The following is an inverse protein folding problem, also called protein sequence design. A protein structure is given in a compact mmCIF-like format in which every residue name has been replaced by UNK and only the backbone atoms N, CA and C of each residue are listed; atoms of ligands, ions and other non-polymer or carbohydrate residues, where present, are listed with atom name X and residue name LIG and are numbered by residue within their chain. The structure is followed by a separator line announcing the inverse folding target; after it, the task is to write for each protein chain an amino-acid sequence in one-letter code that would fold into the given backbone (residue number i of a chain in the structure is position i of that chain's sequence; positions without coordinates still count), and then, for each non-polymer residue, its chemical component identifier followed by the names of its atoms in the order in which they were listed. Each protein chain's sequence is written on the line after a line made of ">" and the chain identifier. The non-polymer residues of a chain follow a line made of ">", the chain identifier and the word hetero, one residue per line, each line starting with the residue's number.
data_IF_789827757103
#
_entry.id   IF_789827757103
#
_cell.length_a   1.000
_cell.length_b   1.000
_cell.length_c   1.000
_cell.angle_alpha   90.00
_cell.angle_beta   90.00
_cell.angle_gamma   90.00
#
_symmetry.space_group_name_H-M   'P 1'
#
loop_
_entity.id
_entity.type
_entity.pdbx_description
1 polymer ?
#
# COMPACT_ATOMS: atom_id res chain seq x y z
N UNK A 1 -7.60 0.48 9.18
CA UNK A 1 -8.28 0.27 10.21
C UNK A 1 -8.72 1.68 10.17
N UNK A 2 -10.01 1.84 10.59
CA UNK A 2 -10.91 2.81 10.96
C UNK A 2 -10.97 3.00 12.65
N UNK A 3 -11.40 4.26 13.14
CA UNK A 3 -11.09 4.84 14.63
C UNK A 3 -12.26 3.69 15.69
N UNK A 4 -11.63 2.81 16.32
CA UNK A 4 -13.01 2.21 16.78
C UNK A 4 -13.88 3.09 17.51
N UNK A 5 -13.75 4.37 18.08
CA UNK A 5 -14.52 5.67 18.51
C UNK A 5 -15.45 6.00 17.70
N UNK A 6 -14.86 6.37 16.31
CA UNK A 6 -15.44 6.90 15.02
C UNK A 6 -16.85 5.82 14.92
N UNK A 7 -16.65 4.32 15.28
CA UNK A 7 -17.34 3.28 14.81
C UNK A 7 -18.57 3.36 15.60
N UNK A 8 -18.06 3.33 17.32
CA UNK A 8 -18.48 3.30 18.05
C UNK A 8 -20.06 4.71 18.12
N UNK A 9 -19.72 5.72 17.83
CA UNK A 9 -19.96 6.84 17.69
C UNK A 9 -20.97 6.96 16.70
N UNK A 10 -20.65 6.44 15.81
CA UNK A 10 -21.62 6.82 14.31
C UNK A 10 -21.60 5.39 13.46
N UNK A 11 -21.92 4.12 13.89
CA UNK A 11 -22.08 3.13 13.38
C UNK A 11 -22.72 2.94 12.25
N UNK A 12 -24.21 4.02 12.32
CA UNK A 12 -24.85 4.31 10.60
C UNK A 12 -24.28 4.98 9.62
N UNK A 13 -22.90 5.72 9.76
CA UNK A 13 -21.93 5.81 9.14
C UNK A 13 -21.08 4.86 8.19
N UNK A 14 -20.91 4.13 9.29
CA UNK A 14 -19.92 2.79 8.86
C UNK A 14 -20.21 2.31 8.13
N UNK A 15 -21.85 2.05 8.41
CA UNK A 15 -22.57 0.96 7.37
C UNK A 15 -22.68 1.15 6.46
N UNK A 16 -23.61 2.63 6.12
CA UNK A 16 -23.88 3.36 4.56
C UNK A 16 -22.21 3.44 4.06
N UNK A 17 -21.08 3.57 4.50
CA UNK A 17 -19.64 3.50 3.92
C UNK A 17 -19.72 2.04 3.39
N UNK A 18 -20.05 0.65 3.99
CA UNK A 18 -19.90 -0.34 3.28
C UNK A 18 -20.96 -0.70 2.40
N UNK A 19 -21.91 -0.16 2.40
CA UNK A 19 -23.23 -0.31 1.39
C UNK A 19 -22.76 0.36 0.22
N UNK A 20 -21.91 1.74 0.17
CA UNK A 20 -21.27 2.41 -1.14
C UNK A 20 -20.03 1.71 -1.47
N UNK A 21 -19.62 1.16 -0.81
CA UNK A 21 -18.57 -0.02 -1.36
C UNK A 21 -19.52 -1.17 -1.92
N UNK A 22 -20.67 -1.17 -1.79
CA UNK A 22 -20.62 -2.82 -2.31
C UNK A 22 -20.22 -4.44 -1.14
N UNK A 23 -20.18 -4.26 -0.22
CA UNK A 23 -19.69 -4.65 0.58
C UNK A 23 -20.63 -5.59 1.65
N UNK A 24 -21.95 -5.42 1.31
CA UNK A 24 -23.21 -5.54 2.22
C UNK A 24 -22.87 -6.45 3.55
N UNK A 25 -22.24 -8.00 3.08
CA UNK A 25 -21.88 -8.93 3.72
C UNK A 25 -20.94 -8.24 5.28
N UNK A 26 -20.41 -7.37 4.85
CA UNK A 26 -19.40 -7.16 6.41
C UNK A 26 -20.06 -6.04 7.29
N UNK A 27 -21.58 -5.65 6.57
CA UNK A 27 -22.22 -4.43 7.70
C UNK A 27 -22.44 -5.60 9.32
N UNK A 28 -22.55 -6.85 9.15
CA UNK A 28 -22.74 -7.77 10.32
C UNK A 28 -22.16 -7.02 11.41
N UNK A 29 -20.71 -7.41 10.72
CA UNK A 29 -18.99 -7.12 11.92
C UNK A 29 -19.23 -5.54 12.21
N UNK A 30 -20.06 -4.70 12.00
CA UNK A 30 -19.96 -3.38 12.86
C UNK A 30 -20.45 -4.06 14.13
N UNK A 31 -22.00 -4.39 13.79
CA UNK A 31 -22.31 -4.60 15.15
C UNK A 31 -21.72 -5.34 16.20
N UNK A 32 -21.26 -6.88 15.53
CA UNK A 32 -20.29 -7.66 16.39
C UNK A 32 -19.26 -6.75 16.80
N UNK A 33 -18.78 -5.83 16.77
CA UNK A 33 -17.42 -4.94 16.81
C UNK A 33 -17.73 -4.18 18.32
N UNK A 34 -19.56 -3.43 17.85
CA UNK A 34 -19.48 -2.85 19.24
C UNK A 34 -19.77 -4.05 20.51
N UNK A 35 -20.60 -4.74 20.00
CA UNK A 35 -20.72 -5.87 21.22
C UNK A 35 -19.47 -6.04 21.95
N UNK A 36 -18.43 -6.70 21.26
CA UNK A 36 -17.67 -7.20 21.84
C UNK A 36 -17.02 -5.87 22.51
N UNK A 37 -16.59 -4.53 21.89
CA UNK A 37 -15.86 -3.44 22.41
C UNK A 37 -16.59 -3.10 23.98
N UNK A 38 -18.08 -3.42 23.54
CA UNK A 38 -18.18 -3.20 25.38
C UNK A 38 -18.35 -3.62 25.99
N UNK A 39 -18.08 -5.45 25.77
CA UNK A 39 -17.38 -6.18 26.50
C UNK A 39 -15.98 -5.89 27.14
N UNK A 40 -15.46 -5.79 26.38
CA UNK A 40 -13.33 -5.38 26.34
C UNK A 40 -13.59 -4.05 27.34
N UNK A 41 -14.40 -3.13 27.03
CA UNK A 41 -14.20 -1.93 28.04
C UNK A 41 -15.00 -2.44 29.37
N UNK A 42 -15.88 -3.18 29.84
CA UNK A 42 -16.24 -3.41 30.72
C UNK A 42 -15.51 -4.54 31.68
N UNK A 43 -14.80 -5.80 31.19
CA UNK A 43 -13.58 -6.11 31.57
C UNK A 43 -12.11 -5.16 31.83
N UNK A 44 -12.46 -4.28 31.21
CA UNK A 44 -11.01 -3.49 31.39
C UNK A 44 -11.18 -2.46 33.11
N UNK A 45 -12.20 -2.24 32.47
CA UNK A 45 -12.87 -1.05 34.07
C UNK A 45 -12.98 -2.09 35.27
N UNK A 46 -13.22 -3.45 34.54
CA UNK A 46 -13.38 -4.35 36.09
C UNK A 46 -12.03 -4.38 36.87
N UNK A 47 -11.23 -4.79 35.84
CA UNK A 47 -9.57 -5.03 36.16
C UNK A 47 -8.68 -3.75 37.00
N UNK A 48 -9.19 -2.52 36.07
CA UNK A 48 -8.59 -1.40 36.66
C UNK A 48 -9.37 -1.04 38.14
N UNK A 49 -10.52 -1.52 38.53
CA UNK A 49 -11.34 -1.18 40.02
C UNK A 49 -10.36 -2.39 40.49
N UNK A 50 -10.05 -3.45 40.21
CA UNK A 50 -9.66 -4.43 41.23
C UNK A 50 -8.05 -4.41 41.36
N UNK A 51 -7.53 -3.86 40.46
CA UNK A 51 -6.04 -3.16 40.32
C UNK A 51 -5.84 -2.12 41.76
N UNK A 52 -6.85 -1.01 41.41
CA UNK A 52 -6.69 -0.13 42.66
C UNK A 52 -7.12 -0.67 44.34
N UNK A 53 -8.59 -2.09 44.44
CA UNK A 53 -8.44 -2.45 45.53
C UNK A 53 -7.31 -3.13 45.96
N UNK A 54 -6.85 -4.05 44.97
CA UNK A 54 -6.02 -4.25 45.44
C UNK A 54 -4.20 -3.99 45.92
N UNK A 55 -3.85 -2.77 45.40
CA UNK A 55 -2.63 -2.03 45.88
C UNK A 55 -3.52 -1.36 47.04
N UNK A 56 -4.60 -1.26 47.48
CA UNK A 56 -4.92 -0.29 48.68
C UNK A 56 -4.91 -1.33 49.45
N UNK A 57 -4.90 -2.90 49.81
CA UNK A 57 -5.34 -3.74 50.60
C UNK A 57 -3.78 -4.03 51.04
N UNK A 58 -3.40 -4.23 49.52
CA UNK A 58 -1.90 -4.34 49.90
C UNK A 58 -1.06 -3.34 50.63
N UNK A 59 -0.73 -2.40 50.77
CA UNK A 59 -0.47 -1.32 51.50
C UNK A 59 -0.82 -1.80 53.01
N UNK A 60 -2.00 -2.26 53.34
CA UNK A 60 -2.50 -2.22 54.72
C UNK A 60 -2.09 -3.12 55.64
N UNK A 61 -1.58 -4.45 54.61
CA UNK A 61 -0.66 -5.33 55.31
C UNK A 61 0.52 -4.94 55.85
N UNK A 62 1.41 -3.99 55.58
CA UNK A 62 2.66 -3.69 56.27
C UNK A 62 2.54 -2.57 57.38
N UNK A 63 1.01 -2.35 57.92
CA UNK A 63 0.92 -1.39 58.94
C UNK A 63 0.63 -2.55 60.01
N UNK A 64 -1.04 -3.65 59.44
CA UNK A 64 -1.19 -4.36 60.45
C UNK A 64 -0.04 -5.54 60.83
N UNK A 65 0.71 -5.79 60.13
CA UNK A 65 1.95 -6.51 60.65
C UNK A 65 2.88 -5.92 61.56
N UNK A 66 3.23 -4.50 61.20
CA UNK A 66 3.82 -3.97 62.48
C UNK A 66 3.03 -3.65 63.98
N UNK A 67 1.91 -3.52 63.68
CA UNK A 67 0.76 -3.36 64.86
C UNK A 67 0.47 -5.02 65.60
N UNK A 68 1.53 -5.63 64.83
CA UNK A 68 0.95 -7.34 65.53
C UNK A 68 -0.18 -7.95 65.58
N UNK A 69 -0.83 -7.58 64.08
CA UNK A 69 -2.40 -7.76 63.88
C UNK A 69 -2.18 -8.76 63.07
N UNK A 70 -1.58 -10.12 63.07
CA UNK A 70 -1.09 -10.92 61.88
C UNK A 70 -2.38 -12.16 61.50
N UNK A 71 -3.46 -12.19 62.51
CA UNK A 71 -4.47 -12.34 61.77
C UNK A 71 -5.29 -12.02 60.93
N UNK A 72 -5.65 -10.51 60.84
CA UNK A 72 -6.53 -9.27 59.94
C UNK A 72 -5.37 -9.20 59.14
N UNK A 73 -3.72 -9.51 59.13
CA UNK A 73 -2.78 -9.72 57.95
C UNK A 73 -3.24 -10.49 56.77
N UNK A 74 -3.52 -12.20 57.96
CA UNK A 74 -3.49 -13.12 56.47
C UNK A 74 -4.65 -12.91 55.89
N UNK A 75 -5.81 -12.98 56.52
CA UNK A 75 -7.07 -12.54 55.95
C UNK A 75 -7.02 -11.40 54.70
N UNK A 76 -6.37 -10.11 55.06
CA UNK A 76 -5.89 -9.46 53.46
C UNK A 76 -5.31 -9.59 52.81
N UNK A 77 -4.37 -10.52 52.98
CA UNK A 77 -3.20 -11.48 52.02
C UNK A 77 -4.48 -12.79 51.56
N UNK A 78 -5.22 -12.95 51.72
CA UNK A 78 -5.96 -13.85 51.31
C UNK A 78 -7.10 -13.01 50.41
N UNK A 79 -7.29 -11.93 50.55
CA UNK A 79 -8.08 -11.23 49.67
C UNK A 79 -7.50 -10.50 48.55
N UNK A 80 -6.06 -10.30 48.32
CA UNK A 80 -5.00 -9.71 47.36
C UNK A 80 -4.88 -11.04 46.92
N UNK A 81 -4.51 -12.47 47.53
CA UNK A 81 -4.42 -13.32 46.06
C UNK A 81 -6.06 -13.63 45.52
N UNK A 82 -6.77 -13.72 46.13
CA UNK A 82 -8.12 -13.52 45.61
C UNK A 82 -8.51 -12.68 43.93
N UNK A 83 -7.99 -11.53 44.45
CA UNK A 83 -8.02 -10.75 43.05
C UNK A 83 -6.70 -10.63 42.40
N UNK A 84 -6.04 -11.05 42.70
CA UNK A 84 -4.77 -11.42 41.69
C UNK A 84 -5.36 -12.65 40.98
N UNK A 85 -5.91 -13.35 41.25
CA UNK A 85 -6.26 -14.78 40.37
C UNK A 85 -7.57 -14.08 39.28
N UNK A 86 -8.42 -13.34 40.04
CA UNK A 86 -9.41 -12.89 39.58
C UNK A 86 -8.73 -11.93 38.39
N UNK A 87 -7.56 -11.53 38.07
CA UNK A 87 -7.07 -10.19 37.40
C UNK A 87 -6.65 -11.16 36.71
N UNK A 88 -5.71 -11.79 36.64
CA UNK A 88 -5.43 -13.00 35.90
C UNK A 88 -6.38 -13.55 34.88
N UNK A 89 -7.56 -13.94 35.10
CA UNK A 89 -8.35 -14.26 34.44
C UNK A 89 -9.31 -12.91 33.02
N UNK A 90 -9.39 -12.09 33.86
CA UNK A 90 -9.79 -10.65 33.62
C UNK A 90 -9.00 -9.92 32.23
N UNK A 91 -7.47 -10.55 32.70
CA UNK A 91 -6.34 -10.01 31.78
C UNK A 91 -6.33 -10.65 30.33
N UNK A 92 -6.79 -11.96 31.09
CA UNK A 92 -6.62 -12.74 29.72
C UNK A 92 -8.20 -12.88 28.97
N UNK A 93 -9.05 -12.17 29.81
CA UNK A 93 -10.48 -12.32 28.72
C UNK A 93 -10.67 -10.51 28.16
N UNK A 94 -9.58 -10.01 28.45
CA UNK A 94 -8.92 -8.80 27.98
C UNK A 94 -8.35 -8.84 26.84
N UNK A 95 -7.23 -9.40 26.55
CA UNK A 95 -6.95 -10.17 25.76
C UNK A 95 -7.44 -10.95 23.97
N UNK A 96 -8.03 -12.38 24.70
CA UNK A 96 -9.06 -12.64 23.61
C UNK A 96 -10.06 -11.51 23.40
N UNK A 97 -10.63 -10.65 23.80
CA UNK A 97 -11.45 -9.89 23.74
C UNK A 97 -11.36 -8.81 22.19
N UNK A 98 -9.58 -8.37 22.85
CA UNK A 98 -8.86 -7.13 22.11
C UNK A 98 -8.51 -7.81 20.50
N UNK A 99 -8.15 -8.94 20.91
CA UNK A 99 -7.68 -9.53 19.46
C UNK A 99 -8.94 -10.07 18.64
N UNK A 100 -10.14 -10.05 18.91
CA UNK A 100 -11.36 -10.68 18.22
C UNK A 100 -11.94 -9.39 17.35
N UNK A 101 -12.30 -7.77 18.38
CA UNK A 101 -11.96 -6.66 18.23
C UNK A 101 -11.33 -6.04 16.96
N UNK A 102 -9.78 -6.53 17.49
CA UNK A 102 -8.95 -5.92 16.16
C UNK A 102 -9.46 -7.32 14.92
N UNK A 103 -9.20 -8.63 15.05
CA UNK A 103 -9.59 -8.80 13.50
C UNK A 103 -10.60 -8.39 13.37
N UNK A 104 -12.09 -8.34 13.64
CA UNK A 104 -13.03 -7.60 12.40
C UNK A 104 -12.78 -6.12 12.10
N UNK A 105 -12.08 -5.58 13.15
CA UNK A 105 -11.75 -4.42 12.64
C UNK A 105 -10.68 -4.09 11.48
N UNK A 106 -10.10 -5.06 11.21
CA UNK A 106 -9.19 -4.79 10.25
C UNK A 106 -9.82 -5.37 8.78
N UNK A 107 -10.62 -6.03 8.79
CA UNK A 107 -12.05 -6.40 7.75
C UNK A 107 -12.94 -5.17 7.37
N UNK A 108 -13.47 -4.76 8.23
CA UNK A 108 -14.46 -3.31 8.04
C UNK A 108 -13.08 -2.20 7.09
N UNK A 109 -13.76 -2.01 5.89
CA UNK A 109 -13.40 -0.94 5.29
C UNK A 109 -13.25 0.44 5.42
N UNK A 110 -12.18 1.32 4.96
CA UNK A 110 -11.60 2.58 5.79
C UNK A 110 -13.16 3.43 5.14
N UNK A 111 -13.19 4.49 5.43
CA UNK A 111 -14.27 5.63 5.25
C UNK A 111 -13.96 6.28 4.09
N UNK A 112 -14.35 6.08 2.81
CA UNK A 112 -13.73 7.31 1.59
C UNK A 112 -14.19 8.40 1.99
N UNK A 113 -13.92 9.24 0.80
CA UNK A 113 -13.93 10.43 1.00
C UNK A 113 -14.98 10.72 0.57
N UNK A 114 -15.65 11.48 0.74
CA UNK A 114 -17.13 12.35 0.29
C UNK A 114 -16.86 12.78 -1.62
N UNK A 115 -15.73 12.73 -2.09
CA UNK A 115 -16.10 13.34 -3.52
C UNK A 115 -15.58 11.88 -4.13
N UNK A 116 -15.43 11.08 -3.65
CA UNK A 116 -15.53 9.33 -4.28
C UNK A 116 -16.55 9.13 -4.87
N UNK A 117 -16.89 9.23 -6.66
CA UNK A 117 -17.93 8.64 -7.42
C UNK A 117 -18.44 7.18 -6.94
N UNK A 118 -19.77 6.54 -6.68
CA UNK A 118 -20.54 5.62 -6.09
C UNK A 118 -20.48 4.93 -7.24
N UNK A 119 -19.55 3.83 -7.54
CA UNK A 119 -19.75 2.75 -8.78
C UNK A 119 -19.46 1.55 -8.24
N UNK A 120 -19.92 0.73 -8.80
CA UNK A 120 -19.63 -1.02 -8.33
C UNK A 120 -18.32 -1.97 -8.69
N UNK A 121 -18.00 -1.49 -10.13
CA UNK A 121 -16.69 -2.01 -9.97
C UNK A 121 -15.59 -1.15 -11.27
N UNK A 122 -14.51 -1.66 -11.54
CA UNK A 122 -13.64 -0.60 -12.47
C UNK A 122 -14.37 -0.05 -13.83
N UNK A 123 -15.49 -0.69 -14.65
CA UNK A 123 -16.00 -0.17 -15.86
C UNK A 123 -16.96 1.09 -15.40
N UNK A 124 -16.87 1.91 -14.02
CA UNK A 124 -17.45 3.11 -13.34
C UNK A 124 -16.84 3.82 -12.50
N UNK A 125 -15.40 3.64 -13.00
CA UNK A 125 -14.31 4.84 -12.79
C UNK A 125 -14.26 5.84 -14.04
N UNK A 126 -14.26 7.12 -13.23
CA UNK A 126 -14.86 8.20 -13.84
C UNK A 126 -13.22 9.15 -14.45
N UNK A 127 -13.44 9.03 -15.55
CA UNK A 127 -12.60 9.76 -16.08
C UNK A 127 -11.78 11.40 -15.62
N UNK A 128 -11.27 11.79 -15.16
CA UNK A 128 -10.80 13.17 -14.85
C UNK A 128 -10.39 14.24 -15.40
N UNK A 129 -8.66 13.55 -16.36
CA UNK A 129 -8.07 14.60 -16.95
C UNK A 129 -7.49 13.95 -18.21
N UNK A 130 -7.41 14.37 -19.35
CA UNK A 130 -5.98 13.54 -20.21
C UNK A 130 -5.11 14.47 -20.81
N UNK A 131 -3.65 14.11 -20.67
CA UNK A 131 -2.81 15.46 -20.73
C UNK A 131 -1.78 14.30 -22.13
N UNK A 132 -1.70 15.46 -23.08
CA UNK A 132 -0.77 15.21 -24.63
C UNK A 132 -2.27 14.40 -25.29
N UNK A 133 -1.47 14.79 -26.75
CA UNK A 133 -2.87 13.91 -28.19
C UNK A 133 -2.31 12.25 -27.91
N UNK A 134 -3.73 11.35 -28.05
CA UNK A 134 -3.04 10.13 -28.46
C UNK A 134 -3.24 9.66 -30.09
N UNK A 135 -2.07 9.88 -30.20
CA UNK A 135 -1.71 9.18 -31.81
C UNK A 135 -1.47 7.56 -31.98
N UNK A 136 -2.34 7.60 -33.38
CA UNK A 136 -1.97 6.41 -34.17
C UNK A 136 -1.32 6.54 -34.86
N UNK A 137 -0.09 5.67 -35.05
CA UNK A 137 0.50 5.57 -36.41
C UNK A 137 -0.11 5.34 -37.84
N UNK A 138 0.55 5.71 -39.56
CA UNK A 138 -0.18 5.20 -40.09
C UNK A 138 0.40 3.68 -40.57
N UNK A 139 1.04 3.35 -39.85
CA UNK A 139 1.71 1.78 -40.09
C UNK A 139 1.07 0.62 -38.65
N UNK A 140 1.19 -0.74 -39.06
CA UNK A 140 0.46 -1.56 -37.90
C UNK A 140 1.74 -1.49 -36.61
N UNK A 141 1.51 -1.63 -35.29
CA UNK A 141 2.31 -1.58 -34.08
C UNK A 141 2.06 -2.82 -33.99
N UNK A 142 3.09 -3.71 -33.82
CA UNK A 142 2.82 -4.64 -33.47
C UNK A 142 2.84 -5.31 -32.10
N UNK A 143 2.79 -6.51 -31.27
CA UNK A 143 2.55 -6.60 -29.91
C UNK A 143 3.64 -6.46 -29.19
N UNK A 144 4.31 -5.82 -27.95
CA UNK A 144 5.26 -5.14 -27.73
C UNK A 144 6.10 -6.51 -27.58
N UNK A 145 5.70 -7.75 -27.05
CA UNK A 145 6.85 -8.96 -27.15
C UNK A 145 7.48 -8.96 -28.25
N UNK A 146 6.57 -8.63 -29.78
CA UNK A 146 7.17 -9.30 -30.92
C UNK A 146 8.03 -7.66 -31.68
N UNK A 147 7.83 -6.77 -30.83
CA UNK A 147 8.66 -5.48 -31.00
C UNK A 147 10.15 -5.73 -29.90
N UNK A 148 10.15 -6.07 -28.89
CA UNK A 148 11.20 -6.68 -28.10
C UNK A 148 12.06 -7.84 -29.20
N UNK A 149 11.38 -8.97 -29.01
CA UNK A 149 11.75 -10.06 -30.31
C UNK A 149 13.07 -9.64 -31.23
N UNK A 150 12.55 -8.32 -31.77
CA UNK A 150 12.96 -8.24 -32.92
C UNK A 150 14.67 -7.07 -32.68
N UNK A 151 14.79 -6.64 -31.27
CA UNK A 151 15.86 -6.31 -30.33
C UNK A 151 16.25 -7.57 -29.78
N UNK A 152 16.32 -8.39 -29.94
CA UNK A 152 16.56 -10.05 -29.45
C UNK A 152 16.88 -9.37 -28.27
N UNK A 153 15.37 -8.42 -27.53
CA UNK A 153 15.51 -7.56 -25.65
C UNK A 153 14.68 -8.93 -24.72
N UNK A 154 14.20 -9.82 -25.18
CA UNK A 154 13.36 -10.80 -24.30
C UNK A 154 13.26 -12.12 -24.87
N UNK A 155 13.73 -13.04 -23.74
CA UNK A 155 13.79 -14.41 -24.03
C UNK A 155 12.49 -14.77 -22.53
N UNK A 156 11.27 -15.37 -23.56
CA UNK A 156 10.24 -15.70 -22.24
C UNK A 156 10.40 -17.19 -22.13
N UNK A 157 10.77 -17.81 -23.31
CA UNK A 157 11.18 -19.26 -23.20
C UNK A 157 12.21 -20.05 -22.38
N UNK A 158 13.49 -19.38 -22.23
CA UNK A 158 14.17 -19.75 -20.87
C UNK A 158 13.73 -19.34 -19.38
N UNK A 159 13.35 -18.17 -19.50
CA UNK A 159 12.26 -17.57 -18.10
C UNK A 159 11.51 -18.84 -18.02
N UNK A 160 10.48 -18.97 -18.80
CA UNK A 160 9.65 -20.49 -18.69
C UNK A 160 10.57 -21.74 -18.13
N UNK A 161 11.39 -21.89 -18.71
CA UNK A 161 12.32 -23.21 -18.32
C UNK A 161 12.39 -23.08 -16.80
N UNK A 162 13.51 -21.67 -16.25
CA UNK A 162 13.92 -21.55 -15.11
C UNK A 162 13.22 -21.50 -14.24
N UNK A 163 11.79 -20.15 -14.23
CA UNK A 163 11.35 -20.17 -13.09
C UNK A 163 9.48 -20.42 -14.03
N UNK A 164 9.19 -20.69 -14.60
CA UNK A 164 7.67 -20.79 -15.10
C UNK A 164 7.20 -20.05 -15.15
N UNK A 165 5.96 -19.62 -16.18
CA UNK A 165 5.16 -18.49 -16.81
C UNK A 165 5.22 -17.43 -16.01
N UNK A 166 5.01 -16.32 -16.74
CA UNK A 166 5.21 -15.22 -15.85
C UNK A 166 6.45 -14.24 -15.08
N UNK A 167 7.41 -14.71 -15.91
CA UNK A 167 9.33 -14.53 -15.71
C UNK A 167 9.63 -14.33 -17.18
N UNK A 168 10.41 -13.52 -17.46
CA UNK A 168 11.13 -12.60 -18.37
C UNK A 168 12.78 -12.58 -18.27
N UNK A 169 13.55 -12.76 -19.52
CA UNK A 169 14.48 -12.17 -19.41
C UNK A 169 14.36 -11.32 -20.81
N UNK A 170 15.20 -9.85 -20.20
CA UNK A 170 15.04 -8.98 -20.74
C UNK A 170 16.74 -8.71 -20.98
N UNK A 171 16.96 -7.94 -22.06
CA UNK A 171 18.58 -8.57 -22.71
C UNK A 171 18.70 -7.28 -23.68
N UNK A 172 20.17 -6.56 -24.18
CA UNK A 172 20.73 -5.91 -25.13
C UNK A 172 19.96 -4.77 -24.76
N UNK A 173 19.57 -3.60 -25.64
CA UNK A 173 18.99 -2.65 -25.75
C UNK A 173 17.78 -2.55 -25.20
N UNK A 174 16.91 -3.00 -24.82
CA UNK A 174 15.90 -2.98 -24.14
C UNK A 174 15.89 -3.26 -22.45
N UNK A 175 16.60 -4.26 -22.06
CA UNK A 175 17.33 -4.27 -20.74
C UNK A 175 18.08 -3.08 -20.36
N UNK A 176 18.73 -2.09 -21.06
CA UNK A 176 18.97 -1.04 -21.47
C UNK A 176 18.17 -0.11 -20.74
N UNK A 177 17.33 -0.03 -21.58
CA UNK A 177 16.05 0.69 -21.86
C UNK A 177 15.41 1.10 -19.96
N UNK A 178 15.25 -0.29 -20.10
CA UNK A 178 14.34 -0.44 -18.66
C UNK A 178 15.30 -0.03 -17.95
N UNK A 179 16.48 -0.38 -17.54
CA UNK A 179 17.55 0.23 -17.01
C UNK A 179 17.45 1.80 -16.44
N UNK A 180 17.46 2.31 -17.91
CA UNK A 180 17.46 3.82 -18.26
C UNK A 180 16.11 5.23 -17.52
N UNK A 181 14.80 3.96 -17.54
CA UNK A 181 14.23 4.46 -17.44
C UNK A 181 13.70 4.50 -15.56
N UNK A 182 14.36 3.83 -15.27
CA UNK A 182 14.38 3.75 -13.27
C UNK A 182 15.38 4.62 -12.98
N UNK A 183 16.59 4.54 -13.81
CA UNK A 183 17.52 5.49 -13.19
C UNK A 183 17.02 6.85 -13.02
N UNK A 184 16.43 7.02 -14.72
CA UNK A 184 15.75 8.33 -14.77
C UNK A 184 14.31 8.91 -13.66
N UNK A 185 13.77 7.55 -13.78
CA UNK A 185 12.52 8.05 -12.35
C UNK A 185 13.07 8.11 -11.11
N UNK A 186 14.09 7.83 -10.50
CA UNK A 186 14.56 8.07 -9.55
C UNK A 186 15.40 9.46 -9.39
N UNK A 187 16.36 9.77 -10.23
CA UNK A 187 16.92 11.10 -10.60
C UNK A 187 15.54 11.99 -10.49
N UNK A 188 14.55 12.06 -11.00
CA UNK A 188 13.12 13.22 -11.42
C UNK A 188 12.13 12.89 -9.86
N UNK A 189 12.66 12.03 -8.96
CA UNK A 189 11.76 11.79 -7.61
C UNK A 189 12.92 12.76 -6.57
N UNK A 190 14.27 12.80 -6.08
CA UNK A 190 15.32 13.51 -6.01
C UNK A 190 14.72 14.49 -6.25
N UNK A 191 14.67 15.07 -7.52
CA UNK A 191 15.10 16.30 -8.22
C UNK A 191 13.61 17.29 -7.57
N UNK A 192 12.48 16.60 -7.04
CA UNK A 192 11.26 16.79 -6.56
C UNK A 192 10.95 16.88 -5.07
N UNK A 193 12.53 16.84 -4.45
CA UNK A 193 12.98 16.58 -3.35
C UNK A 193 12.24 15.40 -2.06
N UNK A 194 12.22 14.82 -3.10
CA UNK A 194 11.94 13.40 -2.48
C UNK A 194 13.34 12.30 -2.04
N UNK A 195 13.23 12.00 -0.61
CA UNK A 195 14.72 11.33 -0.21
C UNK A 195 14.62 9.70 -0.64
N UNK A 196 15.74 9.52 -1.39
CA UNK A 196 16.12 8.28 -2.25
C UNK A 196 16.58 7.23 -1.06
N UNK A 197 15.57 5.91 -0.68
CA UNK A 197 16.13 5.16 -0.11
C UNK A 197 15.83 3.43 -0.74
N UNK A 198 16.81 2.94 -0.02
CA UNK A 198 17.44 1.14 -0.42
C UNK A 198 16.13 0.72 0.71
N UNK A 199 15.04 -0.20 0.96
CA UNK A 199 14.45 -0.72 2.17
C UNK A 199 14.61 -2.41 1.86
N UNK A 200 14.61 -2.89 2.83
CA UNK A 200 14.51 -4.33 3.01
C UNK A 200 13.51 -4.46 2.12
N UNK A 201 13.54 -5.76 1.37
CA UNK A 201 13.01 -6.62 0.32
C UNK A 201 12.14 -7.48 0.91
N UNK A 202 12.37 -7.63 2.05
CA UNK A 202 11.73 -9.13 2.73
C UNK A 202 10.95 -8.51 4.13
N UNK A 203 9.64 -8.55 4.67
CA UNK A 203 9.35 -8.58 5.88
C UNK A 203 8.45 -8.74 6.68
N UNK A 204 7.97 -8.92 7.58
CA UNK A 204 7.19 -9.24 8.56
C UNK A 204 5.91 -9.27 8.37
N UNK A 205 5.27 -10.56 9.30
CA UNK A 205 4.01 -10.88 9.07
C UNK A 205 2.96 -9.48 9.58
N UNK A 206 3.73 -8.75 10.44
CA UNK A 206 3.01 -7.59 10.92
C UNK A 206 3.11 -6.07 10.53
N UNK A 207 4.28 -6.16 9.48
CA UNK A 207 4.08 -4.81 8.21
C UNK A 207 3.27 -5.49 7.68
N UNK A 208 3.07 -6.71 7.09
CA UNK A 208 2.36 -7.19 5.33
C UNK A 208 0.71 -6.53 6.50
N UNK A 209 0.28 -6.98 7.18
CA UNK A 209 -1.08 -6.80 7.97
C UNK A 209 -1.41 -5.30 7.86
N UNK A 210 -0.51 -4.51 8.47
CA UNK A 210 -0.03 -3.52 8.61
C UNK A 210 -0.65 -2.41 7.48
N UNK A 211 -0.16 -2.66 6.24
CA UNK A 211 -0.09 -1.89 5.15
C UNK A 211 -1.11 -2.85 3.91
N UNK A 212 -1.38 -4.22 3.91
CA UNK A 212 -2.55 -4.43 3.33
C UNK A 212 -3.96 -5.13 3.89
N UNK A 213 -4.83 -5.26 3.33
CA UNK A 213 -5.96 -6.25 3.35
C UNK A 213 -5.47 -7.74 3.88
N UNK A 214 -6.31 -8.56 4.36
CA UNK A 214 -6.14 -10.12 4.79
C UNK A 214 -6.05 -10.67 2.73
N UNK A 215 -7.32 -10.52 2.22
CA UNK A 215 -7.32 -10.80 0.65
C UNK A 215 -6.09 -10.35 0.19
N UNK A 216 -5.95 -9.16 -0.40
CA UNK A 216 -4.54 -8.81 -1.03
C UNK A 216 -3.35 -9.67 -0.21
N UNK A 217 -3.38 -9.91 0.96
CA UNK A 217 -2.13 -10.88 1.48
C UNK A 217 -2.17 -11.76 0.72
N UNK A 218 -3.29 -12.59 1.03
CA UNK A 218 -3.25 -13.94 0.37
C UNK A 218 -3.21 -14.53 -1.40
N UNK A 219 -3.98 -13.17 -2.35
CA UNK A 219 -3.74 -13.22 -3.61
C UNK A 219 -2.27 -12.71 -4.04
N UNK A 220 -1.32 -12.00 -3.41
CA UNK A 220 -0.39 -11.23 -4.17
C UNK A 220 1.11 -11.74 -3.08
N UNK A 221 0.92 -11.85 -1.64
CA UNK A 221 2.65 -12.21 -1.31
C UNK A 221 3.07 -13.51 -1.07
N UNK A 222 4.27 -13.73 -1.64
CA UNK A 222 5.17 -14.82 -1.31
C UNK A 222 5.45 -15.05 0.33
N UNK A 223 5.25 -15.86 0.52
CA UNK A 223 5.81 -16.45 1.86
C UNK A 223 7.16 -17.22 2.06
N UNK A 224 8.17 -16.62 3.04
CA UNK A 224 9.70 -17.71 2.86
C UNK A 224 9.06 -19.06 3.97
N UNK A 225 9.15 -20.01 3.51
CA UNK A 225 8.77 -20.92 4.59
C UNK A 225 9.78 -20.98 5.73
N UNK A 226 9.30 -21.78 6.45
CA UNK A 226 9.78 -22.03 8.11
C UNK A 226 10.39 -20.07 8.31
N UNK A 227 10.31 -19.23 7.99
CA UNK A 227 10.32 -17.97 8.09
C UNK A 227 9.15 -17.27 8.47
N UNK A 228 8.95 -16.07 9.69
CA UNK A 228 8.03 -15.04 9.42
C UNK A 228 8.56 -13.99 8.47
N UNK A 229 8.56 -14.73 7.42
CA UNK A 229 8.87 -13.39 6.27
C UNK A 229 8.22 -13.43 4.87
N UNK A 230 8.18 -12.04 4.20
CA UNK A 230 7.44 -12.32 2.98
C UNK A 230 8.12 -11.46 2.07
N UNK A 231 7.92 -11.81 0.75
CA UNK A 231 8.62 -10.80 -0.31
C UNK A 231 7.68 -9.56 -0.65
N UNK A 232 8.32 -8.61 -0.75
CA UNK A 232 7.53 -7.41 -0.85
C UNK A 232 6.86 -7.52 -2.46
N UNK A 233 5.40 -6.72 -2.62
CA UNK A 233 4.75 -6.71 -3.71
C UNK A 233 5.26 -5.12 -4.03
N UNK A 234 6.02 -4.69 -3.61
CA UNK A 234 6.10 -2.95 -3.65
C UNK A 234 6.80 -2.46 -2.41
N UNK A 235 7.93 -1.73 -2.56
CA UNK A 235 8.66 -1.27 -1.62
C UNK A 235 7.88 -0.12 -0.55
N UNK A 236 6.63 0.12 -1.19
CA UNK A 236 5.44 1.28 0.07
C UNK A 236 5.57 0.16 1.31
N UNK A 237 5.22 -1.00 0.95
CA UNK A 237 5.31 -1.83 2.15
C UNK A 237 6.45 -1.63 2.74
N UNK A 238 7.49 -1.77 2.64
CA UNK A 238 8.78 -1.24 3.74
C UNK A 238 8.87 -0.46 4.16
N UNK A 239 8.76 0.90 3.21
CA UNK A 239 9.26 2.27 3.36
C UNK A 239 7.88 2.30 4.24
N UNK A 240 6.83 2.29 4.00
CA UNK A 240 5.87 2.40 5.57
C UNK A 240 5.89 1.51 6.56
N UNK A 241 6.57 0.70 6.48
CA UNK A 241 7.14 -0.30 7.90
C UNK A 241 8.12 0.19 8.30
N UNK A 242 8.63 1.17 7.52
CA UNK A 242 10.06 1.77 8.13
C UNK A 242 9.51 2.81 9.41
N UNK A 243 8.51 3.49 9.71
CA UNK A 243 7.49 3.45 10.53
C UNK A 243 7.21 2.97 11.93
N UNK A 244 6.86 1.66 11.54
CA UNK A 244 6.12 0.62 12.40
C UNK A 244 6.34 1.04 14.02
N UNK A 245 5.43 1.39 14.77
CA UNK A 245 5.38 1.80 16.30
C UNK A 245 6.38 2.45 16.62
N UNK A 246 6.12 3.83 15.47
CA UNK A 246 7.06 5.18 15.81
C UNK A 246 5.97 5.97 16.44
N UNK A 247 6.39 7.38 17.33
CA UNK A 247 6.05 8.46 17.53
C UNK A 247 7.01 9.54 17.51
N UNK A 248 6.40 10.05 15.79
CA UNK A 248 7.06 11.06 15.04
C UNK A 248 6.84 13.02 14.87
N UNK A 249 8.06 13.12 15.80
CA UNK A 249 7.60 14.66 15.54
C UNK A 249 6.77 15.46 14.75
N UNK A 250 5.86 16.29 15.12
CA UNK A 250 4.97 17.19 14.14
C UNK A 250 5.76 17.97 12.88
N UNK A 251 7.01 18.38 13.76
CA UNK A 251 7.80 19.79 13.19
C UNK A 251 8.57 18.83 12.06
N UNK A 252 8.61 17.47 11.79
CA UNK A 252 9.94 16.78 11.10
C UNK A 252 9.00 16.29 9.79
N UNK A 253 7.35 16.47 9.53
CA UNK A 253 6.57 16.06 8.75
C UNK A 253 6.38 17.12 7.63
N UNK A 254 6.36 16.14 6.51
CA UNK A 254 6.28 15.18 5.89
C UNK A 254 7.57 14.49 5.88
N UNK A 255 7.39 13.32 6.05
CA UNK A 255 8.28 11.94 5.58
C UNK A 255 8.08 11.64 3.88
N UNK A 256 8.55 12.14 2.95
CA UNK A 256 8.85 12.23 1.30
C UNK A 256 9.97 10.81 1.27
N UNK A 257 9.56 9.97 0.57
CA UNK A 257 10.50 8.64 0.67
C UNK A 257 10.26 8.47 -0.58
N UNK A 258 11.16 8.22 -1.72
CA UNK A 258 11.03 7.37 -3.32
C UNK A 258 12.01 5.77 -2.79
N UNK A 259 11.43 4.99 -3.78
CA UNK A 259 13.04 3.90 -3.80
C UNK A 259 12.33 3.13 -5.02
N UNK A 260 13.71 2.44 -5.79
CA UNK A 260 13.43 1.90 -6.37
C UNK A 260 13.51 0.01 -5.50
N UNK A 261 12.78 -0.63 -6.29
CA UNK A 261 13.17 -2.07 -5.68
C UNK A 261 12.42 -3.17 -7.05
N UNK A 262 12.65 -4.16 -6.35
CA UNK A 262 12.12 -5.59 -6.74
C UNK A 262 10.40 -5.76 -6.20
N UNK A 263 9.57 -6.29 -6.89
CA UNK A 263 8.80 -6.69 -6.35
C UNK A 263 8.16 -7.71 -7.03
N UNK A 264 7.03 -9.14 -5.73
CA UNK A 264 7.18 -9.68 -6.34
C UNK A 264 5.70 -10.03 -5.80
N UNK A 265 4.79 -11.09 -6.65
CA UNK A 265 3.15 -11.08 -7.08
C UNK A 265 2.73 -12.39 -7.23
N UNK A 266 2.27 -12.83 -6.70
CA UNK A 266 1.39 -14.32 -6.88
C UNK A 266 0.46 -14.12 -8.16
N UNK A 267 -0.29 -13.01 -8.37
CA UNK A 267 -1.22 -12.47 -9.14
C UNK A 267 -2.29 -13.73 -9.12
N UNK A 268 -2.70 -13.94 -8.06
CA UNK A 268 -4.23 -14.91 -8.10
C UNK A 268 -5.26 -14.89 -8.39
N UNK A 269 -5.37 -15.16 -9.74
CA UNK A 269 -7.18 -15.25 -9.75
C UNK A 269 -7.13 -13.84 -11.38
N UNK A 270 -5.73 -13.66 -11.55
CA UNK A 270 -5.82 -13.11 -12.54
C UNK A 270 -5.96 -13.59 -13.97
N UNK A 271 -6.91 -13.80 -14.56
CA UNK A 271 -7.15 -14.04 -15.71
C UNK A 271 -7.68 -13.30 -16.81
N UNK A 272 -6.78 -13.58 -17.78
CA UNK A 272 -7.47 -12.62 -19.26
C UNK A 272 -6.02 -12.71 -20.41
N UNK A 273 -6.59 -12.05 -21.86
CA UNK A 273 -5.76 -11.75 -23.10
C UNK A 273 -4.20 -11.20 -23.07
N UNK A 274 -4.08 -10.63 -22.06
CA UNK A 274 -2.59 -9.93 -21.65
C UNK A 274 -1.85 -10.92 -21.22
N UNK A 275 -1.95 -11.73 -20.80
CA UNK A 275 -0.62 -13.07 -20.00
C UNK A 275 0.62 -13.20 -21.13
N UNK A 276 0.40 -13.09 -22.48
CA UNK A 276 1.24 -13.16 -23.25
C UNK A 276 2.37 -11.40 -22.53
N UNK A 277 3.57 -11.65 -22.89
CA UNK A 277 4.72 -10.56 -22.59
C UNK A 277 4.93 -10.10 -21.38
N UNK A 278 4.88 -9.09 -20.83
CA UNK A 278 5.41 -8.22 -19.78
C UNK A 278 4.14 -7.88 -18.72
N UNK A 279 3.18 -7.98 -19.31
CA UNK A 279 1.77 -6.93 -18.50
C UNK A 279 1.76 -7.34 -17.45
N UNK A 280 1.41 -8.92 -17.19
CA UNK A 280 1.10 -9.37 -16.12
C UNK A 280 1.81 -10.48 -15.43
N UNK A 281 2.81 -10.15 -14.80
CA UNK A 281 4.37 -10.90 -14.18
C UNK A 281 4.35 -10.93 -12.71
N UNK A 282 5.46 -12.19 -12.48
CA UNK A 282 5.40 -12.11 -11.04
C UNK A 282 6.39 -11.88 -10.50
N UNK A 283 7.30 -11.54 -11.30
CA UNK A 283 8.80 -10.50 -10.70
C UNK A 283 8.57 -9.28 -11.89
N UNK A 284 8.82 -7.86 -10.88
CA UNK A 284 8.89 -6.87 -11.79
C UNK A 284 9.92 -5.79 -10.96
N UNK A 285 10.24 -4.84 -11.32
CA UNK A 285 10.85 -3.52 -10.78
C UNK A 285 10.13 -2.24 -10.75
N UNK A 286 10.10 -1.50 -9.30
CA UNK A 286 9.38 -0.39 -9.72
C UNK A 286 10.24 0.63 -8.87
N UNK A 287 9.95 2.02 -9.45
CA UNK A 287 9.92 3.06 -8.41
C UNK A 287 8.96 3.59 -8.08
N UNK A 288 9.08 3.38 -6.73
CA UNK A 288 8.01 3.80 -5.92
C UNK A 288 7.92 5.22 -5.01
N UNK A 289 6.99 6.22 -4.56
CA UNK A 289 7.01 7.08 -3.92
C UNK A 289 5.96 6.91 -2.86
N UNK A 290 6.29 7.47 -1.45
CA UNK A 290 5.36 7.48 -0.36
C UNK A 290 5.33 8.51 0.43
N UNK A 291 4.26 9.38 0.80
CA UNK A 291 4.41 10.56 2.09
C UNK A 291 3.81 9.84 3.20
N UNK A 292 4.52 10.33 4.23
CA UNK A 292 3.65 10.04 5.44
C UNK A 292 3.95 11.73 6.04
N UNK A 293 2.38 12.25 6.58
CA UNK A 293 2.01 13.56 6.52
C UNK A 293 0.80 13.65 7.76
N UNK A 294 0.60 14.75 7.66
CA UNK A 294 0.11 15.45 8.96
C UNK A 294 -1.67 15.31 8.34
N UNK A 295 -2.99 15.33 8.78
CA UNK A 295 -4.20 14.75 8.22
C UNK A 295 -4.86 16.22 7.35
N UNK A 296 -4.36 17.21 7.69
CA UNK A 296 -4.59 18.53 6.50
C UNK A 296 -3.91 18.56 5.73
N UNK A 297 -2.79 17.92 5.85
CA UNK A 297 -1.78 18.11 4.32
C UNK A 297 -2.17 16.92 3.32
N UNK A 298 -2.88 15.81 3.57
CA UNK A 298 -3.61 14.54 3.05
C UNK A 298 -4.03 15.11 1.81
N UNK A 299 -4.62 16.06 1.17
CA UNK A 299 -5.05 16.30 -0.02
C UNK A 299 -4.36 16.91 -1.00
N UNK A 300 -3.62 17.34 -0.44
CA UNK A 300 -2.29 18.43 -1.61
C UNK A 300 -1.26 17.29 -1.50
N UNK A 301 -0.88 16.68 -0.95
CA UNK A 301 -0.02 15.62 -1.27
C UNK A 301 -0.42 14.62 -2.31
N UNK A 302 -1.81 13.93 -2.16
CA UNK A 302 -2.30 13.05 -2.79
C UNK A 302 -2.24 14.10 -4.30
N UNK A 303 -2.55 15.06 -4.47
CA UNK A 303 -2.29 16.10 -5.54
C UNK A 303 -1.47 16.23 -6.80
N UNK A 304 -0.27 16.33 -5.49
CA UNK A 304 1.38 16.27 -5.93
C UNK A 304 2.16 14.66 -6.18
N UNK A 305 1.56 13.81 -5.43
CA UNK A 305 2.02 12.51 -5.86
C UNK A 305 1.10 11.82 -7.47
N UNK A 306 0.39 11.86 -7.63
CA UNK A 306 -0.29 11.70 -9.21
C UNK A 306 0.55 12.47 -10.08
N UNK A 307 0.23 14.00 -9.81
CA UNK A 307 1.04 14.41 -10.74
C UNK A 307 2.62 14.56 -11.23
N UNK A 308 3.34 13.64 -10.23
CA UNK A 308 4.50 13.23 -10.62
C UNK A 308 4.34 12.40 -11.43
N UNK A 309 3.93 11.34 -11.70
CA UNK A 309 3.60 10.08 -12.31
C UNK A 309 3.21 10.82 -13.40
N UNK A 310 2.11 11.65 -13.53
CA UNK A 310 1.57 12.15 -15.34
C UNK A 310 2.78 12.78 -15.51
N UNK A 311 3.84 13.89 -15.23
CA UNK A 311 4.91 14.56 -15.80
C UNK A 311 6.19 13.96 -15.88
N UNK A 312 5.92 12.91 -15.35
CA UNK A 312 7.08 11.61 -15.97
C UNK A 312 6.93 11.24 -17.37
N UNK A 313 5.69 10.53 -17.22
CA UNK A 313 5.27 9.77 -18.25
C UNK A 313 4.94 10.76 -19.38
N UNK A 314 4.38 12.48 -19.01
CA UNK A 314 4.87 13.44 -20.21
C UNK A 314 6.04 13.53 -20.77
N UNK A 315 7.15 13.88 -19.75
CA UNK A 315 8.58 14.04 -19.91
C UNK A 315 8.68 12.70 -21.23
N UNK A 316 8.56 11.64 -21.11
CA UNK A 316 9.00 10.88 -22.08
C UNK A 316 8.06 10.87 -23.82
N UNK A 317 7.15 11.67 -23.53
CA UNK A 317 6.26 11.91 -25.06
C UNK A 317 5.42 10.94 -24.81
N UNK A 318 4.87 10.76 -23.90
CA UNK A 318 3.75 9.72 -23.77
C UNK A 318 2.29 10.37 -23.15
N UNK A 319 1.24 10.07 -23.52
CA UNK A 319 0.19 10.85 -23.88
C UNK A 319 -0.47 9.57 -22.53
N UNK A 320 -0.97 10.13 -21.32
CA UNK A 320 -1.63 9.81 -20.44
C UNK A 320 -2.97 10.03 -20.07
N UNK A 321 -3.87 9.68 -19.29
CA UNK A 321 -4.85 9.95 -18.80
C UNK A 321 -4.81 9.50 -17.13
N UNK A 322 -5.87 10.51 -16.45
CA UNK A 322 -6.06 10.16 -15.04
C UNK A 322 -7.57 9.94 -15.01
N UNK A 323 -7.86 8.44 -13.73
CA UNK A 323 -9.18 7.96 -13.49
C UNK A 323 -9.35 7.97 -12.29
N UNK A 324 -10.35 8.90 -11.61
CA UNK A 324 -10.77 8.53 -10.16
C UNK A 324 -11.58 6.80 -10.02
N UNK A 325 -10.85 5.77 -9.23
CA UNK A 325 -11.64 4.68 -8.61
C UNK A 325 -13.08 5.07 -8.33
N UNK A 326 -14.12 4.49 -8.53
CA UNK A 326 -15.24 4.44 -7.93
C UNK A 326 -14.88 3.75 -6.20
N UNK A 327 -16.07 3.99 -5.84
CA UNK A 327 -16.37 3.22 -4.55
C UNK A 327 -16.07 2.01 -4.11
N UNK A 328 -16.70 1.16 -5.26
CA UNK A 328 -16.76 -0.41 -5.05
C UNK A 328 -14.90 -1.04 -5.69
N UNK A 329 -14.43 -0.22 -6.55
CA UNK A 329 -12.86 -0.73 -6.96
C UNK A 329 -11.94 -0.22 -5.84
N UNK A 330 -12.40 0.48 -5.01
CA UNK A 330 -11.59 0.97 -4.23
C UNK A 330 -10.74 -0.15 -3.16
N UNK A 331 -9.50 -0.68 -2.95
CA UNK A 331 -9.14 -1.52 -2.02
C UNK A 331 -9.50 -1.13 -0.46
N UNK A 332 -9.89 -1.85 0.54
CA UNK A 332 -9.97 -1.69 2.01
C UNK A 332 -9.62 -0.41 2.54
N UNK A 333 -7.96 -0.42 2.48
CA UNK A 333 -7.53 0.71 3.17
C UNK A 333 -7.71 2.23 2.54
N UNK A 334 -8.69 2.06 1.31
CA UNK A 334 -7.92 3.51 0.33
C UNK A 334 -8.91 4.41 0.85
N UNK A 335 -8.79 6.21 0.89
CA UNK A 335 -9.67 6.59 1.54
C UNK A 335 -9.92 7.03 0.22
N UNK A 336 -9.40 7.37 -0.73
CA UNK A 336 -9.24 7.93 -2.02
C UNK A 336 -8.24 7.39 -3.63
N UNK A 337 -8.34 7.08 -4.80
CA UNK A 337 -7.20 6.55 -5.61
C UNK A 337 -7.52 6.89 -6.78
N UNK A 338 -6.56 7.43 -7.40
CA UNK A 338 -6.76 8.13 -8.80
C UNK A 338 -5.39 6.85 -9.71
N UNK A 339 -6.06 6.38 -10.76
CA UNK A 339 -5.00 5.36 -11.64
C UNK A 339 -4.71 6.65 -12.48
N UNK A 340 -3.49 6.39 -13.14
CA UNK A 340 -2.49 6.55 -14.32
C UNK A 340 -2.94 5.81 -15.69
N UNK A 341 -3.42 6.34 -16.09
CA UNK A 341 -3.29 5.17 -17.36
C UNK A 341 -2.58 5.99 -18.71
N UNK A 342 -1.66 5.00 -19.26
CA UNK A 342 -0.93 5.71 -20.49
C UNK A 342 -1.99 4.82 -21.96
N UNK A 343 -1.47 5.76 -22.60
CA UNK A 343 -1.84 5.41 -24.33
C UNK A 343 -1.45 3.88 -24.71
N UNK A 344 -1.99 3.52 -25.75
CA UNK A 344 -1.52 2.27 -26.79
C UNK A 344 -1.95 2.70 -27.94
N UNK A 345 -1.07 2.80 -28.45
CA UNK A 345 -1.63 2.97 -29.86
C UNK A 345 -1.77 1.73 -30.97
N UNK A 346 -1.29 0.87 -30.49
CA UNK A 346 -1.89 -0.53 -30.92
C UNK A 346 -3.09 -0.84 -30.68
N UNK A 347 -3.62 -0.71 -29.24
CA UNK A 347 -4.90 -0.79 -28.61
C UNK A 347 -6.21 -0.29 -29.33
N UNK A 348 -5.64 1.22 -29.54
CA UNK A 348 -6.08 2.51 -29.59
C UNK A 348 -6.76 2.56 -28.11
N UNK A 349 -6.66 2.25 -27.00
CA UNK A 349 -7.03 2.49 -25.54
C UNK A 349 -5.94 3.09 -24.30
N UNK A 350 -6.43 3.33 -23.13
CA UNK A 350 -5.50 3.50 -22.43
C UNK A 350 -5.52 2.22 -21.66
N UNK A 351 -4.37 2.02 -20.50
CA UNK A 351 -4.23 1.35 -19.69
C UNK A 351 -3.75 1.33 -18.62
N UNK A 352 -3.56 0.91 -17.59
CA UNK A 352 -3.10 1.87 -16.08
C UNK A 352 -1.65 0.99 -16.03
N UNK A 353 -0.94 2.25 -15.68
CA UNK A 353 0.40 2.18 -15.15
C UNK A 353 1.25 2.68 -14.26
N UNK A 354 0.23 3.06 -13.36
CA UNK A 354 -0.05 3.06 -11.83
C UNK A 354 -1.17 3.82 -10.98
N UNK A 355 -0.95 3.46 -10.00
CA UNK A 355 -1.85 3.80 -9.14
C UNK A 355 -1.51 4.81 -7.44
N UNK A 356 -2.49 5.76 -7.38
CA UNK A 356 -1.81 7.22 -6.50
C UNK A 356 -2.80 6.53 -5.10
N UNK A 357 -2.86 6.78 -3.98
CA UNK A 357 -3.63 6.19 -3.12
C UNK A 357 -3.54 6.95 -1.86
N UNK A 358 -4.80 7.47 -1.27
CA UNK A 358 -4.61 7.88 -0.02
C UNK A 358 -5.21 7.15 0.91
N UNK A 359 -4.49 6.62 1.47
CA UNK A 359 -4.97 5.97 3.04
C UNK A 359 -5.57 6.57 4.44
N UNK A 360 -5.34 7.98 4.31
CA UNK A 360 -5.80 8.37 4.99
C UNK A 360 -4.94 7.69 6.85
N UNK A 361 -5.65 7.23 7.75
CA UNK A 361 -4.62 7.06 8.78
C UNK A 361 -4.88 5.31 9.02
N UNK A 362 -5.16 4.57 7.92
CA UNK A 362 -5.26 3.46 8.37
C UNK A 362 -4.47 2.52 8.31
N UNK A 363 -3.23 2.46 7.76
CA UNK A 363 -2.07 1.90 8.23
C UNK A 363 -1.67 2.42 9.22
N UNK A 364 -1.34 3.61 9.35
CA UNK A 364 -0.92 4.41 10.67
C UNK A 364 -1.65 3.62 11.99
N UNK A 365 -2.65 3.33 12.02
CA UNK A 365 -3.44 2.85 13.21
C UNK A 365 -3.33 1.72 12.86
N UNK A 366 -3.00 0.57 12.42
CA UNK A 366 -2.26 -1.01 12.63
C UNK A 366 -0.71 -1.04 12.62
N UNK A 367 -0.06 0.15 12.13
CA UNK A 367 1.54 0.18 12.40
C UNK A 367 1.87 1.05 13.43
N UNK A 368 0.87 1.52 14.17
CA UNK A 368 0.90 2.83 15.05
C UNK A 368 2.18 3.93 14.85
N UNK A 369 1.78 4.16 13.67
CA UNK A 369 2.77 5.33 13.46
C UNK A 369 1.87 6.52 14.27
N UNK A 370 2.59 7.18 14.88
CA UNK A 370 1.97 8.43 15.84
C UNK A 370 2.47 9.61 15.63
N UNK A 371 2.14 10.56 15.43
CA UNK A 371 2.66 11.81 15.26
C UNK A 371 2.47 12.55 16.95
N UNK A 372 3.46 13.33 17.50
CA UNK A 372 3.37 13.95 18.80
C UNK A 372 3.12 15.38 18.34
N UNK A 373 2.08 16.06 18.88
CA UNK A 373 1.72 17.54 18.44
C UNK A 373 2.61 18.59 19.96
N UNK A 374 2.75 19.73 19.92
CA UNK A 374 2.35 20.42 21.24
C UNK A 374 1.34 20.45 21.76
N UNK A 375 0.13 21.02 20.35
CA UNK A 375 -0.68 21.46 20.68
C UNK A 375 -1.91 20.80 20.95
N UNK A 376 -1.85 19.60 20.01
CA UNK A 376 -2.92 18.67 19.65
C UNK A 376 -3.03 17.31 20.67
N UNK A 377 -1.88 16.99 21.11
CA UNK A 377 -1.42 16.02 21.92
C UNK A 377 -1.24 14.77 20.61
N UNK A 378 -0.98 14.03 20.81
CA UNK A 378 -0.62 12.56 20.30
C UNK A 378 -1.86 12.40 18.84
N UNK A 379 -1.52 12.21 17.90
CA UNK A 379 -2.76 11.45 16.61
C UNK A 379 -2.09 10.36 15.89
N UNK A 380 -2.62 9.56 14.85
CA UNK A 380 -1.78 9.29 13.71
C UNK A 380 -1.77 9.64 12.78
N UNK A 381 -0.69 9.67 11.84
CA UNK A 381 -0.13 10.02 10.60
C UNK A 381 -1.28 9.33 9.42
N UNK A 382 -1.19 10.55 8.52
CA UNK A 382 -2.14 9.77 7.09
C UNK A 382 -0.62 9.33 6.23
N UNK A 383 -1.13 7.91 5.34
CA UNK A 383 0.02 7.39 4.88
C UNK A 383 -0.24 7.89 3.25
N UNK A 384 0.40 7.93 2.27
CA UNK A 384 -0.19 7.92 0.66
C UNK A 384 1.25 7.31 -0.10
N UNK A 385 0.95 6.63 -1.33
CA UNK A 385 1.73 6.56 -1.94
C UNK A 385 1.23 6.44 -3.24
N UNK A 386 2.57 6.58 -4.51
CA UNK A 386 2.05 6.38 -5.86
C UNK A 386 2.93 5.87 -6.51
N UNK A 387 3.07 4.81 -7.65
CA UNK A 387 3.62 4.50 -8.47
C UNK A 387 4.32 5.34 -9.20
N UNK A 388 5.94 5.42 -9.33
CA UNK A 388 6.06 6.65 -10.24
C UNK A 388 6.12 6.02 -11.26
N UNK A 389 6.79 4.72 -11.84
CA UNK A 389 7.18 3.98 -12.91
C UNK A 389 7.12 2.61 -12.46
N UNK A 390 6.49 1.78 -13.13
CA UNK A 390 6.58 0.18 -13.05
C UNK A 390 7.29 -0.20 -14.72
N UNK A 391 8.17 -0.14 -14.75
CA UNK A 391 9.10 -1.03 -15.86
C UNK A 391 8.58 -1.78 -17.40
N UNK A 392 7.58 -2.52 -16.67
CA UNK A 392 7.12 -4.01 -17.48
C UNK A 392 5.80 -3.20 -18.15
N UNK A 393 4.59 -2.19 -17.45
CA UNK A 393 3.89 -1.73 -18.41
C UNK A 393 4.13 -0.21 -19.17
N UNK A 394 4.91 0.20 -18.27
CA UNK A 394 6.22 1.41 -18.83
C UNK A 394 6.46 0.84 -20.54
N UNK A 395 7.52 0.29 -20.57
CA UNK A 395 8.14 -0.47 -21.90
C UNK A 395 7.03 -0.66 -22.64
N UNK A 396 5.86 -1.18 -22.60
CA UNK A 396 4.41 -1.62 -23.40
C UNK A 396 4.45 -0.08 -23.72
N UNK A 397 3.87 0.62 -23.24
CA UNK A 397 3.12 2.46 -23.43
C UNK A 397 4.73 3.23 -24.00
N UNK A 398 5.89 2.83 -23.61
CA UNK A 398 7.08 3.05 -24.35
C UNK A 398 6.86 3.11 -25.72
N UNK A 399 7.20 1.89 -25.92
CA UNK A 399 7.74 1.06 -27.20
C UNK A 399 6.35 1.20 -28.24
N UNK A 400 5.68 1.25 -27.89
CA UNK A 400 4.36 1.44 -28.84
C UNK A 400 4.26 2.98 -29.45
N UNK A 401 4.93 3.50 -28.46
CA UNK A 401 4.17 5.73 -28.63
C UNK A 401 5.39 5.69 -28.96
N UNK A 402 6.60 5.47 -28.79
CA UNK A 402 7.88 5.51 -29.35
C UNK A 402 8.86 4.82 -30.87
N UNK A 403 8.01 4.02 -31.21
CA UNK A 403 8.08 2.82 -32.63
C UNK A 403 8.23 3.73 -34.16
N UNK A 404 9.30 3.47 -34.64
CA UNK A 404 8.79 4.70 -36.04
C UNK A 404 8.55 3.39 -36.88
N UNK A 405 8.17 3.85 -38.08
CA UNK A 405 8.26 3.28 -39.67
C UNK A 405 9.01 2.13 -39.38
N UNK A 406 10.39 2.81 -39.92
CA UNK A 406 12.01 1.78 -39.85
C UNK A 406 11.85 0.35 -39.23
N UNK A 407 10.91 0.43 -37.83
CA UNK A 407 10.95 -0.34 -36.66
C UNK A 407 12.21 -0.17 -36.03
N UNK A 408 12.70 1.13 -35.75
CA UNK A 408 13.47 1.60 -34.87
C UNK A 408 12.65 2.30 -33.42
N UNK A 409 13.16 2.26 -32.41
CA UNK A 409 12.74 2.99 -31.13
C UNK A 409 13.05 4.39 -30.74
N UNK A 410 12.45 5.13 -30.75
CA UNK A 410 12.88 6.68 -30.50
C UNK A 410 13.05 7.05 -28.81
N UNK A 411 14.16 7.56 -28.40
CA UNK A 411 14.86 7.72 -27.32
C UNK A 411 14.44 8.99 -27.04
N UNK A 412 13.45 9.42 -26.11
CA UNK A 412 13.11 10.97 -25.88
C UNK A 412 14.71 11.82 -25.43
N UNK A 413 14.47 12.80 -25.07
CA UNK A 413 15.73 13.50 -24.75
C UNK A 413 16.28 13.35 -23.44
N UNK A 414 14.97 13.55 -22.08
CA UNK A 414 15.43 12.94 -20.58
C UNK A 414 16.06 11.57 -20.86
N UNK A 415 15.92 10.42 -21.42
CA UNK A 415 16.53 9.28 -21.32
C UNK A 415 17.73 8.93 -22.15
N UNK A 416 18.34 9.75 -22.90
CA UNK A 416 19.48 9.91 -23.97
C UNK A 416 20.67 9.98 -22.68
N UNK A 417 21.08 10.79 -21.46
CA UNK A 417 21.78 10.40 -20.94
C UNK A 417 22.34 9.20 -20.26
N UNK A 418 20.76 8.45 -19.72
CA UNK A 418 20.95 7.14 -19.55
C UNK A 418 20.96 6.06 -20.48
N UNK A 419 20.86 6.25 -21.65
CA UNK A 419 21.15 5.30 -22.92
C UNK A 419 22.34 5.48 -23.52
N UNK A 420 23.58 6.28 -22.54
CA UNK A 420 24.73 7.15 -23.56
C UNK A 420 24.32 7.65 -24.72
N UNK A 421 23.80 8.37 -24.81
CA UNK A 421 23.38 9.29 -25.57
C UNK A 421 22.55 9.50 -27.00
N UNK A 422 22.56 7.66 -27.16
CA UNK A 422 21.87 7.82 -28.14
C UNK A 422 20.50 8.33 -28.73
N UNK A 423 19.93 8.82 -29.86
CA UNK A 423 18.74 9.44 -29.80
C UNK A 423 17.71 8.09 -30.10
N UNK A 424 18.06 6.75 -30.69
CA UNK A 424 17.46 5.71 -30.63
C UNK A 424 18.29 4.61 -30.75
N UNK A 425 17.31 3.16 -30.65
CA UNK A 425 17.49 1.98 -30.65
C UNK A 425 16.87 1.41 -31.88
N UNK A 426 17.82 0.51 -32.92
CA UNK A 426 17.63 -0.04 -33.97
C UNK A 426 17.81 -1.65 -34.03
N UNK A 427 16.81 -2.06 -34.62
CA UNK A 427 16.66 -3.60 -34.64
C UNK A 427 18.01 -4.26 -35.33
N UNK A 428 18.13 -5.61 -34.75
CA UNK A 428 19.08 -6.53 -34.51
C UNK A 428 19.14 -6.70 -36.25
N UNK A 429 18.06 -6.92 -37.22
CA UNK A 429 17.92 -7.29 -38.09
C UNK A 429 18.42 -6.09 -38.95
N UNK A 430 18.98 -5.00 -38.85
CA UNK A 430 19.48 -3.73 -39.18
C UNK A 430 20.98 -3.41 -38.72
N UNK A 431 21.36 -4.27 -38.20
CA UNK A 431 22.96 -3.98 -37.75
C UNK A 431 23.73 -4.82 -38.50
#
# INVERSE_FOLDING_TARGET
>A
MIDIKFLRENPEAVKENIKKKFQDEKIVLVNEVIELDKELRAAQLKADNLRGDRNKLSKQIGGLMAQGKKDEAEQIKAQVKQFSDELEELEKKEEELGEEVKKRMMIIPNIIDPSVPIGKDDSENVEIKRYGEPAVPDFEVPYHSEIMERFNGIDLDSARRVAGNGFYYLMGDIARLHSAVLAYARDFMIDRGFTYCIPPYMIRSNVVTGVMSFAEMDAMMYKIEGEDLYLIGTSEHSMIGKFIDTINEEEKLPYTLTSYSPCFRKEKGAHGIEERGVYRIHQFEKQEMIVVCKPEDSAMWFDKLWQNTVDLFRSMDIPVRTIECCSGDLADLKVKSYDVEAWSPRQKKYFEVGSCSNLGDAQARRLKIRVKSKDKGNYFAHTLNNTVVAPPRMLIAFLENNLCADGSVKIPEVLRKYMGGIDRIVPNDNK
#
